data_IF_525008902660
#
_entry.id   IF_525008902660
#
_cell.length_a   1.000
_cell.length_b   1.000
_cell.length_c   1.000
_cell.angle_alpha   90.00
_cell.angle_beta   90.00
_cell.angle_gamma   90.00
#
_symmetry.space_group_name_H-M   'P 1'
#
loop_
_entity.id
_entity.type
_entity.pdbx_description
1 polymer ?
#
# COMPACT_ATOMS: atom_id res chain seq x y z
N UNK A 1 -3.90 -5.76 -23.00
CA UNK A 1 -3.96 -6.48 -21.41
C UNK A 1 -3.46 -4.80 -20.54
N UNK A 2 -4.74 -4.37 -19.67
CA UNK A 2 -4.86 -3.05 -18.92
C UNK A 2 -4.44 -3.36 -17.48
N UNK A 3 -3.73 -2.08 -16.75
CA UNK A 3 -3.28 -2.59 -15.48
C UNK A 3 -4.10 -1.93 -14.59
N UNK A 4 -4.57 -2.09 -13.72
CA UNK A 4 -5.49 -0.94 -12.61
C UNK A 4 -4.94 -1.48 -11.25
N UNK A 5 -4.78 -0.27 -11.01
CA UNK A 5 -3.58 -0.02 -9.52
C UNK A 5 -4.68 -0.03 -8.26
N UNK A 6 -4.75 -1.07 -7.54
CA UNK A 6 -5.29 -0.70 -6.55
C UNK A 6 -4.68 -0.81 -5.39
N UNK A 7 -4.80 0.54 -5.69
CA UNK A 7 -4.58 1.49 -4.36
C UNK A 7 -4.92 3.30 -4.53
N UNK A 8 -5.70 3.60 -3.10
CA UNK A 8 -6.30 4.95 -3.14
C UNK A 8 -5.06 6.06 -2.80
N UNK A 9 -3.56 5.86 -2.42
CA UNK A 9 -2.21 6.40 -2.66
C UNK A 9 -2.25 7.52 -3.86
N UNK A 10 -2.12 8.48 -3.98
CA UNK A 10 -1.78 9.45 -5.08
C UNK A 10 -1.24 9.54 -5.48
N UNK A 11 -0.06 9.65 -4.83
CA UNK A 11 1.37 9.62 -4.70
C UNK A 11 1.91 8.10 -5.14
N UNK A 12 0.99 6.88 -4.85
CA UNK A 12 1.76 5.93 -5.29
C UNK A 12 1.24 5.52 -7.01
N UNK A 13 0.52 6.09 -6.95
CA UNK A 13 -0.39 6.01 -8.57
C UNK A 13 0.34 6.83 -9.65
N UNK A 14 1.08 7.97 -8.94
CA UNK A 14 1.67 8.73 -9.69
C UNK A 14 3.41 7.81 -10.44
N UNK A 15 3.83 7.62 -8.94
CA UNK A 15 5.18 6.79 -9.05
C UNK A 15 4.87 5.45 -10.00
N UNK A 16 3.67 4.96 -9.61
CA UNK A 16 3.40 3.45 -10.39
C UNK A 16 3.35 3.91 -11.90
N UNK A 17 3.04 4.40 -12.21
CA UNK A 17 2.30 5.18 -13.71
C UNK A 17 3.85 5.52 -14.15
N UNK A 18 4.86 6.44 -13.69
CA UNK A 18 6.01 6.55 -14.06
C UNK A 18 6.99 5.28 -14.37
N UNK A 19 7.35 4.14 -13.25
CA UNK A 19 7.76 3.19 -13.63
C UNK A 19 7.47 2.35 -14.16
N UNK A 20 6.10 2.44 -14.75
CA UNK A 20 5.26 1.24 -15.47
C UNK A 20 4.76 1.78 -17.25
N UNK A 21 5.37 2.82 -17.11
CA UNK A 21 4.47 4.23 -18.29
C UNK A 21 4.70 3.00 -20.04
N UNK A 22 5.41 1.64 -20.01
CA UNK A 22 5.14 1.50 -20.88
C UNK A 22 3.47 0.15 -21.40
N UNK A 23 2.67 0.64 -19.93
CA UNK A 23 1.69 0.24 -19.88
C UNK A 23 0.56 0.73 -20.02
N UNK A 24 -0.84 0.43 -19.68
CA UNK A 24 -2.00 0.86 -20.25
C UNK A 24 -2.47 0.78 -18.51
N UNK A 25 -1.97 2.08 -17.54
CA UNK A 25 -2.51 1.73 -16.14
C UNK A 25 -3.78 3.00 -15.79
N UNK A 26 -4.63 2.43 -14.81
CA UNK A 26 -5.32 2.74 -14.74
C UNK A 26 -5.64 3.01 -13.19
N UNK A 27 -5.58 4.19 -11.92
CA UNK A 27 -5.94 4.26 -10.78
C UNK A 27 -7.34 3.60 -11.33
N UNK A 28 -7.69 3.08 -10.22
CA UNK A 28 -9.05 2.01 -9.56
C UNK A 28 -10.32 2.80 -9.71
N UNK A 29 -10.11 3.99 -9.07
CA UNK A 29 -11.12 5.26 -9.11
C UNK A 29 -11.23 6.15 -10.60
N UNK A 30 -10.44 5.95 -11.64
CA UNK A 30 -10.77 5.79 -12.91
C UNK A 30 -11.65 4.55 -13.68
N UNK A 31 -11.66 3.41 -12.96
CA UNK A 31 -12.38 2.65 -13.77
C UNK A 31 -13.91 2.26 -13.39
N UNK A 32 -13.33 1.81 -11.68
CA UNK A 32 -14.72 1.75 -10.67
C UNK A 32 -14.84 2.92 -9.85
N UNK A 33 -16.05 2.69 -9.68
CA UNK A 33 -16.89 3.55 -8.33
C UNK A 33 -15.90 3.76 -6.96
N UNK A 34 -15.16 4.27 -6.40
CA UNK A 34 -14.63 4.32 -4.79
C UNK A 34 -15.08 3.81 -3.96
N UNK A 35 -14.05 2.72 -3.47
CA UNK A 35 -14.76 2.42 -2.26
C UNK A 35 -13.36 2.03 -1.25
N UNK A 36 -13.55 1.78 -0.15
CA UNK A 36 -12.76 1.18 1.00
C UNK A 36 -12.38 0.08 0.94
N UNK A 37 -11.30 -0.40 0.87
CA UNK A 37 -10.43 -1.35 0.95
C UNK A 37 -10.22 -1.93 2.11
N UNK A 38 -10.69 -3.06 2.48
CA UNK A 38 -10.43 -3.43 4.39
C UNK A 38 -8.85 -4.16 4.41
N UNK A 39 -7.52 -3.41 4.74
CA UNK A 39 -6.72 -3.65 4.96
C UNK A 39 -6.47 -4.77 6.35
N UNK A 40 -7.13 -5.96 6.36
CA UNK A 40 -6.95 -6.95 7.72
C UNK A 40 -5.99 -8.08 7.66
N UNK A 41 -5.15 -7.61 6.27
CA UNK A 41 -3.75 -8.84 6.85
C UNK A 41 -2.98 -8.67 7.77
N UNK A 42 -1.86 -9.76 8.52
CA UNK A 42 -1.20 -9.37 9.39
C UNK A 42 0.71 -9.14 8.65
N UNK A 43 0.61 -9.36 7.15
CA UNK A 43 1.97 -8.59 6.86
C UNK A 43 1.33 -8.32 5.65
N UNK A 44 3.06 -7.16 5.32
CA UNK A 44 2.60 -6.56 3.29
C UNK A 44 2.16 -7.71 2.69
N UNK A 45 2.55 -8.38 2.58
CA UNK A 45 2.30 -9.73 1.35
C UNK A 45 0.50 -9.88 1.49
N UNK A 46 0.11 -10.18 2.59
CA UNK A 46 -1.54 -10.25 2.51
C UNK A 46 -1.87 -8.97 2.39
N UNK A 47 -1.92 -7.96 3.27
CA UNK A 47 -2.50 -6.41 2.66
C UNK A 47 -2.26 -6.32 1.59
N UNK A 48 -1.25 -6.31 0.42
CA UNK A 48 -1.64 -6.34 -1.17
C UNK A 48 -1.92 -6.95 -1.76
N UNK A 49 -2.08 -8.75 -1.11
CA UNK A 49 -3.03 -9.41 -2.05
C UNK A 49 -4.24 -9.01 -1.97
N UNK A 50 -4.60 -8.59 -0.76
CA UNK A 50 -6.08 -8.25 -0.17
C UNK A 50 -6.45 -7.21 -1.13
N UNK A 51 -5.77 -6.21 -1.71
CA UNK A 51 -5.79 -4.85 -2.27
C UNK A 51 -6.75 -5.28 -3.58
N UNK A 52 -5.06 -6.24 -4.10
CA UNK A 52 -5.39 -6.23 -5.35
C UNK A 52 -6.50 -7.59 -5.60
N UNK A 53 -7.03 -7.96 -4.81
CA UNK A 53 -8.16 -8.84 -4.62
C UNK A 53 -9.76 -8.66 -4.97
N UNK A 54 -9.32 -6.85 -4.02
CA UNK A 54 -10.65 -6.50 -3.79
C UNK A 54 -10.84 -5.73 -4.81
N UNK A 55 -10.23 -5.30 -5.73
CA UNK A 55 -10.20 -4.01 -6.67
C UNK A 55 -10.70 -5.20 -8.24
N UNK A 56 -10.12 -6.39 -8.23
CA UNK A 56 -10.24 -7.02 -9.46
C UNK A 56 -11.53 -8.00 -9.02
N UNK A 57 -12.20 -7.83 -7.83
CA UNK A 57 -13.88 -8.65 -7.68
C UNK A 57 -14.32 -7.99 -7.99
N UNK A 58 -14.07 -6.57 -8.12
CA UNK A 58 -15.11 -5.20 -8.40
C UNK A 58 -15.58 -5.04 -9.85
N UNK A 59 -14.61 -5.54 -10.77
CA UNK A 59 -14.90 -5.91 -11.82
C UNK A 59 -15.45 -6.47 -12.38
N UNK A 60 -16.47 -6.26 -13.80
CA UNK A 60 -17.48 -7.01 -14.24
C UNK A 60 -16.54 -8.31 -14.88
N UNK A 61 -17.41 -9.20 -16.22
CA UNK A 61 -16.61 -10.08 -16.24
C UNK A 61 -15.86 -10.08 -17.93
N UNK A 62 -16.47 -8.78 -18.07
CA UNK A 62 -15.74 -8.03 -19.37
C UNK A 62 -14.27 -7.54 -19.15
N UNK A 63 -14.66 -6.28 -17.81
CA UNK A 63 -13.15 -6.19 -17.59
C UNK A 63 -12.26 -7.29 -16.80
N UNK A 64 -12.90 -7.95 -16.49
CA UNK A 64 -11.99 -8.59 -15.90
C UNK A 64 -10.81 -9.51 -17.34
N UNK A 65 -11.43 -9.64 -17.71
CA UNK A 65 -10.46 -10.09 -19.25
C UNK A 65 -9.76 -9.19 -20.06
N UNK A 66 -9.82 -8.14 -19.36
CA UNK A 66 -9.11 -6.65 -20.15
C UNK A 66 -8.07 -6.66 -19.00
N UNK A 67 -8.23 -6.58 -17.61
CA UNK A 67 -7.96 -6.07 -16.69
C UNK A 67 -6.73 -7.15 -15.64
N UNK A 68 -5.92 -6.24 -15.31
CA UNK A 68 -4.98 -7.05 -14.15
C UNK A 68 -5.10 -6.09 -13.08
N UNK A 69 -5.31 -6.82 -12.01
CA UNK A 69 -4.97 -5.73 -11.05
C UNK A 69 -3.82 -5.92 -10.21
N UNK A 70 -3.01 -4.66 -9.98
CA UNK A 70 -1.93 -4.64 -9.29
C UNK A 70 -2.21 -4.16 -8.03
N UNK A 71 -1.71 -4.43 -7.13
CA UNK A 71 -1.12 -3.60 -5.65
C UNK A 71 0.30 -3.51 -4.66
N UNK A 72 0.38 -2.55 -4.20
CA UNK A 72 1.41 -2.18 -3.16
C UNK A 72 1.00 -2.03 -1.87
N UNK A 73 1.80 -2.88 -1.00
CA UNK A 73 1.47 -3.18 0.41
C UNK A 73 2.89 -2.68 0.88
N UNK A 74 3.64 -0.95 1.55
CA UNK A 74 4.49 -0.86 2.01
C UNK A 74 4.92 0.24 2.81
N UNK A 75 5.51 -0.15 3.82
CA UNK A 75 5.80 0.84 5.27
C UNK A 75 7.72 0.54 5.56
N UNK A 76 7.67 1.35 6.89
CA UNK A 76 9.01 1.35 7.39
C UNK A 76 9.23 0.09 8.66
N UNK A 77 9.75 -0.38 8.96
CA UNK A 77 10.31 -1.24 9.45
C UNK A 77 11.87 -0.36 10.66
N UNK A 78 11.53 -0.30 12.11
CA UNK A 78 12.41 -0.01 12.73
C UNK A 78 12.50 -0.84 13.69
N UNK A 79 14.21 -1.81 13.81
CA UNK A 79 14.39 -2.35 14.30
C UNK A 79 14.38 -2.49 16.05
N UNK A 80 14.85 -1.40 16.81
CA UNK A 80 14.49 -0.83 17.86
C UNK A 80 13.07 -0.99 18.52
N UNK A 81 12.16 -1.27 17.41
CA UNK A 81 10.54 -1.17 17.95
C UNK A 81 10.25 -2.55 17.13
N UNK A 82 11.15 -3.34 16.87
CA UNK A 82 10.61 -4.86 16.75
C UNK A 82 9.83 -5.19 15.60
N UNK A 83 10.08 -3.86 14.42
CA UNK A 83 9.80 -3.86 13.05
C UNK A 83 8.42 -2.77 13.02
N UNK A 84 7.98 -2.51 13.56
CA UNK A 84 7.02 -1.24 14.37
C UNK A 84 7.47 0.14 13.26
N UNK A 85 6.88 0.68 12.73
CA UNK A 85 4.99 0.44 12.86
C UNK A 85 4.57 -0.53 11.78
N UNK A 86 5.63 -1.36 10.45
CA UNK A 86 5.38 -2.52 9.76
C UNK A 86 4.05 -1.89 8.84
N UNK A 87 3.41 -2.93 8.40
CA UNK A 87 1.93 -2.67 7.97
C UNK A 87 0.85 -1.47 8.82
N UNK A 88 1.08 -0.87 9.33
CA UNK A 88 0.33 -0.08 10.27
C UNK A 88 1.13 1.81 9.84
N UNK A 89 2.49 1.86 8.98
CA UNK A 89 3.13 3.25 8.30
C UNK A 89 2.32 3.89 8.10
N UNK A 90 0.89 3.84 7.42
CA UNK A 90 0.71 5.22 6.83
C UNK A 90 -0.72 6.06 7.89
N UNK A 91 -0.72 5.05 8.69
CA UNK A 91 -1.53 4.83 9.47
C UNK A 91 -1.26 4.94 11.36
N UNK A 92 0.06 5.22 11.41
CA UNK A 92 0.89 4.66 12.44
C UNK A 92 0.36 5.89 13.82
N UNK A 93 0.22 7.19 13.46
CA UNK A 93 -0.57 8.04 14.30
C UNK A 93 -1.60 8.18 14.34
N UNK A 94 -2.81 7.59 14.24
CA UNK A 94 -4.24 7.49 13.47
C UNK A 94 -4.67 8.75 13.02
N UNK A 95 -3.92 9.70 13.09
CA UNK A 95 -3.94 10.76 12.11
C UNK A 95 -3.68 10.78 10.92
N UNK A 96 -3.56 9.82 9.95
CA UNK A 96 -2.87 9.33 8.74
C UNK A 96 -2.46 10.86 7.73
N UNK A 97 -1.68 11.16 8.44
CA UNK A 97 -0.74 12.57 7.88
C UNK A 97 0.86 12.18 8.01
N UNK A 98 1.63 12.19 7.22
CA UNK A 98 3.22 11.68 7.25
C UNK A 98 4.21 12.54 8.66
N UNK A 99 3.78 13.69 8.73
CA UNK A 99 4.63 14.55 9.77
C UNK A 99 4.26 14.16 11.27
N UNK A 100 2.85 13.73 11.84
CA UNK A 100 2.66 12.70 13.06
C UNK A 100 2.81 11.77 12.96
N UNK A 101 2.90 10.54 11.93
CA UNK A 101 3.40 9.43 11.28
C UNK A 101 4.82 9.19 12.01
N UNK A 102 5.94 10.36 11.43
CA UNK A 102 6.81 10.32 11.70
C UNK A 102 7.85 10.76 13.55
N UNK A 103 6.70 11.57 13.92
CA UNK A 103 7.01 12.09 15.01
C UNK A 103 6.75 11.57 16.53
N UNK A 104 5.28 10.51 16.27
CA UNK A 104 4.49 9.11 16.91
C UNK A 104 6.26 8.14 16.61
N UNK A 105 6.72 7.76 15.64
CA UNK A 105 7.54 7.13 15.07
C UNK A 105 9.10 7.50 15.92
N UNK A 106 9.36 8.60 15.54
CA UNK A 106 10.58 8.72 16.78
C UNK A 106 10.50 9.05 18.27
N UNK A 107 8.67 9.12 18.62
CA UNK A 107 8.64 9.69 20.34
C UNK A 107 8.66 8.40 20.64
N UNK A 108 8.07 7.58 19.90
CA UNK A 108 8.19 5.72 20.68
C UNK A 108 9.38 5.29 20.88
N UNK A 109 10.86 5.76 19.53
CA UNK A 109 11.92 5.34 20.17
C UNK A 109 12.64 6.16 21.47
N UNK A 110 12.72 7.42 21.38
CA UNK A 110 12.70 8.02 22.44
C UNK A 110 12.14 7.42 24.08
N UNK A 111 10.94 7.18 24.05
CA UNK A 111 10.39 6.54 25.21
C UNK A 111 11.11 5.08 25.48
N UNK A 112 11.62 4.09 24.62
CA UNK A 112 12.17 3.05 24.92
C UNK A 112 13.56 3.59 25.33
N UNK A 113 14.24 4.58 24.91
CA UNK A 113 15.73 4.86 25.55
C UNK A 113 16.23 4.61 24.11
N UNK A 114 15.77 4.51 23.13
CA UNK A 114 17.25 4.55 21.73
C UNK A 114 16.60 6.17 21.57
N UNK A 115 18.11 6.78 21.08
CA UNK A 115 18.64 7.85 20.27
C UNK A 115 18.58 7.71 18.70
N UNK A 116 19.07 6.42 18.47
CA UNK A 116 19.22 5.84 16.74
C UNK A 116 18.67 4.51 16.46
N UNK A 117 18.43 4.23 15.45
CA UNK A 117 17.66 2.67 15.02
C UNK A 117 18.03 2.40 13.38
N UNK A 118 18.26 1.03 13.37
CA UNK A 118 18.42 0.69 12.35
C UNK A 118 17.19 0.55 11.57
N UNK A 119 16.79 1.12 10.27
CA UNK A 119 15.23 0.80 9.69
C UNK A 119 15.59 0.37 8.18
N UNK A 120 13.90 -0.26 7.80
CA UNK A 120 14.29 -0.44 6.37
C UNK A 120 13.15 -0.31 5.99
N UNK A 121 12.50 -0.02 4.64
CA UNK A 121 11.56 -0.30 4.27
C UNK A 121 11.25 -1.13 3.45
N UNK A 122 9.92 -1.99 3.42
CA UNK A 122 9.38 -3.00 2.56
C UNK A 122 8.55 -2.50 1.73
N UNK A 123 8.20 -3.14 0.54
CA UNK A 123 7.39 -3.20 -0.48
C UNK A 123 7.06 -4.62 -0.80
N UNK A 124 5.35 -5.08 -0.67
CA UNK A 124 5.22 -6.35 -1.55
C UNK A 124 4.20 -5.70 -2.33
N UNK A 125 4.30 -6.36 -3.26
CA UNK A 125 3.67 -6.65 -5.03
C UNK A 125 2.94 -7.37 -4.91
N UNK A 126 1.51 -7.02 -5.26
CA UNK A 126 0.56 -8.66 -5.42
C UNK A 126 0.14 -8.16 -6.52
N UNK A 127 -0.51 -9.11 -8.06
CA UNK A 127 -0.97 -8.72 -9.13
C UNK A 127 -1.86 -10.33 -8.43
N UNK A 128 -3.27 -9.74 -9.85
CA UNK A 128 -4.80 -10.68 -9.72
C UNK A 128 -5.01 -10.23 -11.11
N UNK A 129 -5.51 -11.67 -11.59
CA UNK A 129 -6.15 -11.84 -13.41
C UNK A 129 -6.75 -12.75 -13.30
N UNK A 130 -7.86 -13.29 -14.35
CA UNK A 130 -8.23 -14.19 -14.98
C UNK A 130 -7.11 -14.87 -15.45
#
# INVERSE_FOLDING_TARGET
MKIILATSNKHKVLELKEILKDFEIYAFDEVLMPFEIEENGKTFKENALIKARAVFNALDEKQKKDFIALSDDSGICVDVLEGNPGIYSARFSGKGDDKSNRDKLVNEMIKKGFKQSKAHYVAAIAMVGL
#
